data_IF_108548150153
#
_entry.id   IF_108548150153
#
_cell.length_a   1.000
_cell.length_b   1.000
_cell.length_c   1.000
_cell.angle_alpha   90.00
_cell.angle_beta   90.00
_cell.angle_gamma   90.00
#
_symmetry.space_group_name_H-M   'P 1'
#
loop_
_entity.id
_entity.type
_entity.pdbx_description
1 polymer ?
#
# COMPACT_ATOMS: atom_id res chain seq x y z
N UNK A 1 -9.80 24.42 -1.20
CA UNK A 1 -9.52 23.75 -2.72
C UNK A 1 -9.59 22.20 -2.72
N UNK A 2 -10.92 21.50 -2.75
CA UNK A 2 -10.64 20.14 -3.67
C UNK A 2 -10.49 19.88 -4.95
N UNK A 3 -8.87 19.52 -4.51
CA UNK A 3 -8.47 18.99 -6.02
C UNK A 3 -8.74 17.67 -6.34
N UNK A 4 -10.20 17.78 -7.78
CA UNK A 4 -10.63 16.61 -7.93
C UNK A 4 -9.38 16.51 -9.39
N UNK A 5 -8.78 15.22 -8.78
CA UNK A 5 -7.82 14.35 -9.37
C UNK A 5 -9.31 13.88 -10.49
N UNK A 6 -9.45 13.94 -11.47
CA UNK A 6 -9.90 13.02 -12.52
C UNK A 6 -8.38 12.43 -13.25
N UNK A 7 -8.05 11.45 -12.58
CA UNK A 7 -6.69 11.19 -13.29
C UNK A 7 -7.39 9.43 -13.71
N UNK A 8 -6.88 9.54 -15.39
CA UNK A 8 -6.74 8.06 -16.18
C UNK A 8 -5.62 7.72 -14.96
N UNK A 9 -5.88 6.34 -15.18
CA UNK A 9 -4.61 6.07 -14.43
C UNK A 9 -3.45 6.09 -14.88
N UNK A 10 -2.24 6.29 -14.55
CA UNK A 10 -0.93 6.36 -14.73
C UNK A 10 -0.67 5.04 -15.29
N UNK A 11 0.07 5.34 -16.38
CA UNK A 11 0.73 4.00 -17.35
C UNK A 11 2.12 4.22 -17.35
N UNK A 12 2.87 2.84 -17.35
CA UNK A 12 4.35 3.09 -17.52
C UNK A 12 5.13 3.97 -18.55
N UNK A 13 4.34 4.44 -19.55
CA UNK A 13 4.98 5.41 -20.54
C UNK A 13 4.86 6.79 -20.00
N UNK A 14 3.82 7.07 -18.65
CA UNK A 14 3.79 8.55 -18.57
C UNK A 14 4.69 8.43 -16.98
N UNK A 15 5.25 7.40 -16.56
CA UNK A 15 6.22 7.77 -15.71
C UNK A 15 8.15 7.02 -15.86
N UNK A 16 8.03 7.08 -17.35
CA UNK A 16 8.94 6.79 -17.94
C UNK A 16 10.30 7.95 -18.19
N UNK A 17 11.43 7.96 -17.28
CA UNK A 17 12.39 8.79 -17.12
C UNK A 17 12.41 9.22 -18.80
N UNK A 18 12.84 10.70 -19.02
CA UNK A 18 13.00 11.18 -20.31
C UNK A 18 11.13 12.05 -20.83
N UNK A 19 9.70 11.17 -19.80
CA UNK A 19 8.82 12.16 -20.54
C UNK A 19 8.68 13.51 -19.96
N UNK A 20 8.36 14.38 -20.76
CA UNK A 20 8.89 15.71 -20.81
C UNK A 20 7.53 16.14 -19.63
N UNK A 21 6.83 15.20 -18.86
CA UNK A 21 5.78 15.36 -17.43
C UNK A 21 6.48 14.72 -16.89
N UNK A 22 7.76 14.09 -16.91
CA UNK A 22 7.84 12.73 -15.85
C UNK A 22 7.91 13.27 -14.60
N UNK A 23 8.32 14.20 -13.89
CA UNK A 23 8.68 14.59 -12.62
C UNK A 23 6.61 14.74 -11.85
N UNK A 24 5.97 15.52 -12.34
CA UNK A 24 4.39 15.70 -12.15
C UNK A 24 3.85 14.47 -12.13
N UNK A 25 4.35 13.30 -13.01
CA UNK A 25 3.67 11.92 -13.29
C UNK A 25 4.35 10.88 -12.28
N UNK A 26 5.52 11.71 -11.75
CA UNK A 26 5.84 10.82 -10.42
C UNK A 26 5.23 11.24 -9.43
N UNK A 27 4.86 12.30 -8.99
CA UNK A 27 4.38 12.67 -7.87
C UNK A 27 2.88 12.29 -7.86
N UNK A 28 2.78 12.38 -8.77
CA UNK A 28 1.02 12.19 -9.21
C UNK A 28 1.19 10.29 -8.86
N UNK A 29 1.88 9.41 -9.13
CA UNK A 29 1.91 8.49 -8.86
C UNK A 29 1.85 8.11 -7.44
N UNK A 30 3.32 9.06 -6.46
CA UNK A 30 3.11 8.86 -5.34
C UNK A 30 2.17 9.28 -4.41
N UNK A 31 1.51 9.75 -4.80
CA UNK A 31 -0.11 10.33 -4.59
C UNK A 31 -1.16 8.81 -4.36
N UNK A 32 -1.00 8.54 -5.74
CA UNK A 32 -1.91 7.30 -5.64
C UNK A 32 -1.41 6.28 -5.07
N UNK A 33 -0.52 5.94 -5.13
CA UNK A 33 0.24 4.62 -4.79
C UNK A 33 0.33 4.81 -2.97
N UNK A 34 -0.12 6.19 -2.43
CA UNK A 34 -0.46 6.28 -1.15
C UNK A 34 1.41 6.52 -0.48
N UNK A 35 2.55 6.62 -0.85
CA UNK A 35 3.95 6.50 -0.42
C UNK A 35 3.78 7.62 0.73
N UNK A 36 4.87 7.47 1.58
CA UNK A 36 4.66 7.77 2.95
C UNK A 36 5.01 9.82 2.54
N UNK A 37 4.24 10.41 3.05
CA UNK A 37 4.13 12.12 2.44
C UNK A 37 3.73 12.35 1.33
N UNK A 38 3.59 11.41 0.53
CA UNK A 38 3.30 11.24 -1.01
C UNK A 38 4.89 12.13 -1.71
N UNK A 39 5.76 11.50 -0.61
CA UNK A 39 7.19 11.62 -1.22
C UNK A 39 8.02 10.44 -2.42
N UNK A 40 8.87 10.53 -3.26
CA UNK A 40 9.33 9.86 -4.15
C UNK A 40 10.73 9.94 -3.89
N UNK A 41 11.36 8.83 -4.50
CA UNK A 41 12.68 8.76 -4.13
C UNK A 41 13.46 7.95 -5.26
N UNK A 42 14.87 8.51 -5.15
CA UNK A 42 15.40 7.66 -6.36
C UNK A 42 15.34 6.18 -6.39
N UNK A 43 14.97 5.46 -5.43
CA UNK A 43 14.62 4.03 -4.59
C UNK A 43 13.66 3.45 -5.20
N UNK A 44 12.38 4.68 -5.35
CA UNK A 44 11.22 4.57 -6.48
C UNK A 44 11.48 4.72 -7.24
N UNK A 45 12.28 5.35 -7.99
CA UNK A 45 12.66 5.16 -9.75
C UNK A 45 12.75 3.90 -10.17
N UNK A 46 14.07 3.47 -9.29
CA UNK A 46 14.47 1.88 -9.21
C UNK A 46 13.17 0.76 -9.30
N UNK A 47 12.58 1.09 -8.65
CA UNK A 47 11.12 0.34 -8.42
C UNK A 47 10.27 0.47 -9.70
N UNK A 48 9.87 1.75 -10.15
CA UNK A 48 9.00 1.70 -11.06
C UNK A 48 9.70 0.77 -12.79
N UNK A 49 11.09 1.73 -12.60
CA UNK A 49 11.75 0.99 -14.17
C UNK A 49 11.58 -0.30 -14.19
N UNK A 50 12.43 -1.29 -12.69
CA UNK A 50 11.91 -2.68 -13.14
C UNK A 50 10.61 -3.29 -13.11
N UNK A 51 9.53 -2.50 -12.57
CA UNK A 51 8.53 -2.95 -12.60
C UNK A 51 7.38 -2.74 -14.37
N UNK A 52 8.12 -1.72 -14.65
CA UNK A 52 7.59 -1.38 -16.16
C UNK A 52 8.43 -1.92 -17.64
N UNK A 53 9.41 -2.52 -16.73
CA UNK A 53 10.42 -3.40 -17.95
C UNK A 53 11.35 -2.66 -18.14
N UNK A 54 11.72 -1.33 -17.49
CA UNK A 54 13.28 -0.97 -18.52
C UNK A 54 14.19 -0.71 -17.46
N UNK A 55 14.22 -1.36 -16.19
CA UNK A 55 15.56 -1.48 -15.55
C UNK A 55 16.04 -2.80 -15.14
N UNK A 56 16.73 -3.36 -14.48
CA UNK A 56 17.39 -4.62 -14.02
C UNK A 56 17.67 -4.28 -12.10
N UNK A 57 16.57 -3.66 -11.71
CA UNK A 57 16.85 -2.94 -10.17
C UNK A 57 16.25 -4.48 -9.29
N UNK A 58 17.29 -4.83 -8.21
CA UNK A 58 17.08 -6.00 -7.06
C UNK A 58 15.69 -5.27 -6.61
N UNK A 59 14.49 -5.16 -6.70
CA UNK A 59 13.34 -4.48 -5.66
C UNK A 59 13.51 -5.48 -4.21
N UNK A 60 13.57 -6.45 -4.31
CA UNK A 60 13.61 -7.69 -3.15
C UNK A 60 15.07 -6.96 -2.03
N UNK A 61 15.63 -7.15 -2.87
CA UNK A 61 17.01 -6.30 -2.33
C UNK A 61 17.29 -5.05 -2.07
N UNK A 62 16.42 -4.10 -2.57
CA UNK A 62 15.94 -2.82 -1.63
C UNK A 62 15.16 -2.87 -0.33
N UNK A 63 14.19 -3.81 -0.58
CA UNK A 63 13.31 -4.10 0.81
C UNK A 63 14.17 -4.37 1.74
N UNK A 64 15.31 -5.74 1.55
CA UNK A 64 15.52 -6.19 2.88
C UNK A 64 16.78 -4.83 3.41
N UNK A 65 17.21 -4.19 2.28
CA UNK A 65 18.04 -3.17 2.70
C UNK A 65 17.03 -1.52 3.74
N UNK A 66 16.11 -2.11 3.49
CA UNK A 66 14.98 -1.30 4.42
C UNK A 66 15.25 0.45 3.49
N UNK A 67 15.74 0.62 2.66
CA UNK A 67 15.64 1.70 1.29
C UNK A 67 13.52 1.60 0.84
N UNK A 68 13.24 0.84 0.63
CA UNK A 68 11.57 0.81 0.26
C UNK A 68 11.00 -0.08 0.86
N UNK A 69 9.38 0.20 1.64
CA UNK A 69 8.89 -0.85 2.07
C UNK A 69 7.91 -1.81 1.16
N UNK A 70 7.81 -3.22 1.27
CA UNK A 70 7.02 -3.67 0.52
C UNK A 70 5.68 -3.42 0.38
N UNK A 71 5.12 -2.90 0.96
CA UNK A 71 4.04 -2.01 0.77
C UNK A 71 3.93 -0.63 -0.09
N UNK A 72 5.00 0.08 -0.24
CA UNK A 72 5.42 0.99 -1.56
C UNK A 72 5.01 0.60 -2.52
N UNK A 73 5.93 -0.59 -2.91
CA UNK A 73 5.74 -1.17 -4.11
C UNK A 73 4.80 -1.95 -4.56
N UNK A 74 3.58 -2.35 -3.55
CA UNK A 74 2.73 -2.86 -4.31
C UNK A 74 1.57 -2.10 -4.21
N UNK A 75 1.77 -0.95 -3.95
CA UNK A 75 0.85 0.39 -4.12
C UNK A 75 1.27 1.14 -5.16
N UNK A 76 2.69 0.77 -5.63
CA UNK A 76 2.87 1.50 -7.11
C UNK A 76 2.61 0.66 -8.34
N UNK A 77 2.35 -1.05 -7.68
CA UNK A 77 1.94 -1.70 -8.95
C UNK A 77 0.24 -1.40 -9.65
N UNK A 78 -0.37 -1.65 -7.74
CA UNK A 78 -1.68 -1.24 -7.93
C UNK A 78 -1.88 0.57 -8.90
N UNK A 79 -1.43 1.51 -8.60
CA UNK A 79 -1.29 2.76 -9.18
C UNK A 79 -1.10 2.76 -11.06
N UNK A 80 -0.15 1.79 -11.18
CA UNK A 80 0.48 1.54 -12.22
C UNK A 80 -0.41 0.56 -13.29
N UNK A 81 -1.97 0.10 -12.54
CA UNK A 81 -2.69 -0.84 -13.33
C UNK A 81 -1.68 -1.93 -13.83
N UNK A 82 -0.76 -2.82 -13.00
CA UNK A 82 0.53 -3.76 -13.09
C UNK A 82 -0.21 -4.87 -12.76
N UNK A 83 -1.46 -4.63 -11.29
CA UNK A 83 -2.18 -5.85 -10.59
C UNK A 83 -2.96 -6.21 -11.43
N UNK A 84 -2.94 -7.38 -11.70
CA UNK A 84 -4.57 -8.10 -11.93
C UNK A 84 -5.23 -8.37 -10.92
N UNK A 85 -5.31 -8.58 -9.61
CA UNK A 85 -6.08 -8.87 -8.98
C UNK A 85 -7.55 -7.68 -8.52
N UNK A 86 -8.45 -8.55 -8.21
CA UNK A 86 -9.81 -7.67 -7.69
C UNK A 86 -9.43 -6.63 -6.89
N UNK A 87 -10.15 -5.70 -6.67
CA UNK A 87 -9.75 -4.31 -6.21
C UNK A 87 -9.89 -4.78 -4.29
N UNK A 88 -10.71 -5.99 -3.94
CA UNK A 88 -10.97 -6.39 -2.89
C UNK A 88 -9.37 -7.18 -1.93
N UNK A 89 -8.69 -7.65 -2.95
CA UNK A 89 -7.28 -8.58 -3.24
C UNK A 89 -6.32 -7.93 -2.81
N UNK A 90 -6.56 -6.71 -3.90
CA UNK A 90 -5.21 -4.96 -3.37
C UNK A 90 -5.75 -4.79 -1.96
N UNK A 91 -6.67 -4.56 -1.38
CA UNK A 91 -6.83 -3.95 -0.11
C UNK A 91 -6.43 -4.73 0.79
N UNK A 92 -6.69 -6.21 0.11
CA UNK A 92 -6.34 -6.84 1.33
C UNK A 92 -4.58 -7.21 1.56
N UNK A 93 -4.02 -7.16 0.64
CA UNK A 93 -2.72 -7.62 0.83
C UNK A 93 -1.80 -6.18 0.85
N UNK A 94 -2.35 -5.13 0.57
CA UNK A 94 -2.03 -3.84 0.84
C UNK A 94 -1.84 -3.62 2.83
N UNK A 95 -3.36 -4.33 3.24
CA UNK A 95 -3.44 -4.25 4.88
C UNK A 95 -2.52 -4.71 5.12
N UNK A 96 -2.97 -6.01 4.47
CA UNK A 96 -2.01 -7.26 5.46
C UNK A 96 -0.43 -7.02 5.74
N UNK A 97 0.18 -6.39 4.42
CA UNK A 97 1.65 -5.95 4.06
C UNK A 97 1.79 -5.02 5.37
N UNK A 98 0.91 -3.91 4.98
CA UNK A 98 1.35 -3.05 6.63
C UNK A 98 1.16 -3.66 8.16
N UNK A 99 0.02 -4.13 8.20
CA UNK A 99 0.10 -4.86 9.55
C UNK A 99 1.19 -6.01 10.23
N UNK A 100 1.07 -6.38 8.93
CA UNK A 100 2.25 -8.14 9.48
C UNK A 100 4.15 -7.52 9.10
N UNK A 101 4.41 -6.47 8.56
CA UNK A 101 5.87 -6.18 8.63
C UNK A 101 5.58 -4.45 9.43
N UNK A 102 4.82 -3.59 9.43
CA UNK A 102 4.96 -2.10 9.83
C UNK A 102 4.31 -2.27 11.57
N UNK A 103 3.71 -3.44 12.29
CA UNK A 103 2.70 -3.26 13.30
C UNK A 103 3.20 -4.20 14.08
N UNK A 104 3.09 -4.86 15.88
CA UNK A 104 3.77 -5.35 16.12
C UNK A 104 2.67 -6.86 16.23
N UNK A 105 1.74 -6.62 15.45
CA UNK A 105 0.47 -7.64 15.22
C UNK A 105 1.28 -9.00 14.46
N UNK A 106 0.95 -10.33 15.06
CA UNK A 106 1.05 -11.30 14.44
C UNK A 106 0.29 -11.70 13.18
N UNK A 107 0.93 -12.62 11.92
CA UNK A 107 0.22 -12.96 10.82
C UNK A 107 -0.94 -13.17 10.99
N UNK A 108 -1.60 -13.90 11.75
CA UNK A 108 -2.76 -14.16 11.56
C UNK A 108 -3.69 -12.54 11.99
N UNK A 109 -3.49 -12.06 13.17
CA UNK A 109 -3.99 -10.87 13.46
C UNK A 109 -4.10 -9.74 12.23
N UNK A 110 -2.97 -9.44 11.87
CA UNK A 110 -2.89 -9.18 10.24
C UNK A 110 -3.68 -9.37 9.08
N UNK A 111 -3.97 -10.96 9.36
CA UNK A 111 -4.73 -11.41 8.42
C UNK A 111 -6.49 -11.11 7.93
N UNK A 112 -6.71 -11.00 9.62
CA UNK A 112 -8.48 -11.04 10.02
C UNK A 112 -8.28 -9.27 9.69
N UNK A 113 -7.72 -8.72 10.13
CA UNK A 113 -7.84 -6.94 10.35
C UNK A 113 -7.51 -6.67 8.61
N UNK A 114 -6.47 -7.24 7.59
CA UNK A 114 -6.87 -7.24 6.02
C UNK A 114 -8.52 -7.61 5.51
N UNK A 115 -8.55 -8.58 5.83
CA UNK A 115 -10.11 -9.16 5.55
C UNK A 115 -11.13 -8.27 6.30
N UNK A 116 -10.99 -7.80 7.41
CA UNK A 116 -12.07 -6.82 8.04
C UNK A 116 -12.20 -5.19 6.52
N UNK A 117 -10.66 -5.05 6.50
CA UNK A 117 -10.46 -3.66 5.69
C UNK A 117 -10.79 -3.91 4.50
N UNK A 118 -10.78 -5.26 3.25
CA UNK A 118 -11.04 -5.82 2.25
C UNK A 118 -12.44 -5.65 1.95
N UNK A 119 -12.82 -6.93 3.18
CA UNK A 119 -14.14 -7.27 2.45
C UNK A 119 -15.31 -6.79 3.25
N UNK A 120 -15.40 -6.01 4.54
CA UNK A 120 -16.26 -5.47 5.35
C UNK A 120 -16.31 -4.19 6.07
N UNK A 121 -15.56 -3.16 5.49
CA UNK A 121 -14.61 -1.82 5.63
C UNK A 121 -15.68 -0.46 6.23
N UNK A 122 -16.87 -1.24 6.71
CA UNK A 122 -17.47 -0.34 7.50
C UNK A 122 -18.46 -1.04 8.94
N UNK A 123 -17.43 -2.03 9.15
CA UNK A 123 -18.13 -3.06 10.47
C UNK A 123 -16.81 -2.15 11.48
N UNK A 124 -16.50 -2.27 12.79
CA UNK A 124 -15.99 -1.76 13.38
C UNK A 124 -14.81 -2.24 13.25
N UNK A 125 -14.22 -3.37 13.00
CA UNK A 125 -12.85 -3.77 12.37
C UNK A 125 -12.66 -3.02 11.30
N UNK A 126 -13.15 -3.09 9.97
CA UNK A 126 -12.72 -2.25 9.14
C UNK A 126 -12.35 -0.71 9.21
N UNK A 127 -13.37 -0.13 9.92
CA UNK A 127 -13.30 1.17 10.76
C UNK A 127 -11.39 1.54 11.28
N UNK A 128 -11.66 0.58 12.01
CA UNK A 128 -10.39 0.27 13.29
C UNK A 128 -9.37 0.52 12.67
N UNK A 129 -9.14 -1.01 11.33
CA UNK A 129 -8.01 -1.19 10.23
C UNK A 129 -7.74 0.32 9.62
N UNK A 130 -8.54 0.64 9.00
CA UNK A 130 -9.06 2.13 8.30
C UNK A 130 -8.00 3.07 8.95
N UNK A 131 -8.32 3.04 10.10
CA UNK A 131 -7.50 4.48 11.14
C UNK A 131 -6.31 3.92 11.20
N UNK A 132 -5.75 2.75 11.70
CA UNK A 132 -4.55 2.14 12.17
C UNK A 132 -3.36 2.26 10.44
N UNK A 133 -3.99 2.07 9.57
CA UNK A 133 -3.33 2.25 8.22
C UNK A 133 -3.40 4.01 7.96
N UNK A 134 -3.89 4.70 8.56
CA UNK A 134 -3.75 6.37 8.42
C UNK A 134 -2.59 6.53 9.69
N UNK A 135 -2.01 5.72 10.52
CA UNK A 135 -1.22 6.07 10.89
C UNK A 135 -2.02 6.61 12.55
N UNK A 136 -3.15 6.22 12.75
CA UNK A 136 -3.67 6.72 14.52
C UNK A 136 -3.11 5.63 15.18
N UNK A 137 -2.27 6.44 16.20
CA UNK A 137 -1.80 5.87 16.92
C UNK A 137 -2.56 4.91 18.12
N UNK A 138 -3.95 5.78 18.35
CA UNK A 138 -4.92 5.39 19.61
C UNK A 138 -5.33 3.98 19.02
N UNK A 139 -5.42 3.73 17.07
CA UNK A 139 -6.50 2.09 16.71
C UNK A 139 -4.76 1.84 16.83
N UNK A 140 -3.88 1.99 16.26
CA UNK A 140 -2.57 0.90 16.36
C UNK A 140 -2.59 0.19 17.78
N UNK A 141 -2.25 0.96 18.96
CA UNK A 141 -2.31 0.05 20.22
C UNK A 141 -3.44 -0.57 20.58
N UNK A 142 -5.22 -0.32 20.33
CA UNK A 142 -5.77 -0.90 20.18
C UNK A 142 -6.31 -2.03 19.71
N UNK A 143 -5.56 -2.22 18.40
CA UNK A 143 -4.95 -3.65 17.84
C UNK A 143 -4.00 -4.21 18.43
N UNK A 144 -3.08 -3.92 18.91
CA UNK A 144 -1.78 -4.46 19.07
C UNK A 144 -2.26 -5.33 20.76
N UNK A 145 -3.13 -4.42 21.74
CA UNK A 145 -3.15 -4.79 22.90
C UNK A 145 -4.49 -6.01 23.50
N UNK A 146 -5.25 -5.60 22.22
CA UNK A 146 -6.64 -6.44 22.46
C UNK A 146 -6.95 -7.81 21.20
N UNK A 147 -6.59 -9.29 21.83
CA UNK A 147 -6.27 -9.96 21.05
C UNK A 147 -7.59 -10.79 20.60
N UNK A 148 -8.84 -10.11 20.71
CA UNK A 148 -10.18 -10.64 20.27
C UNK A 148 -10.87 -9.51 19.61
N UNK A 149 -10.52 -8.82 19.32
CA UNK A 149 -11.68 -7.66 19.05
C UNK A 149 -12.05 -7.48 17.01
N UNK A 150 -11.06 -8.25 16.25
CA UNK A 150 -11.12 -8.69 15.35
C UNK A 150 -10.56 -9.76 14.77
N UNK A 151 -11.01 -11.19 15.06
CA UNK A 151 -10.75 -12.29 15.06
C UNK A 151 -11.96 -12.79 14.18
N UNK A 152 -11.70 -12.79 12.95
CA UNK A 152 -12.73 -13.60 11.89
C UNK A 152 -13.13 -14.99 12.77
N UNK A 153 -14.24 -15.07 13.06
CA UNK A 153 -15.01 -16.48 14.09
C UNK A 153 -14.84 -17.19 13.22
N UNK A 154 -13.93 -18.22 13.41
CA UNK A 154 -14.30 -19.62 13.72
C UNK A 154 -15.30 -19.62 15.43
N UNK A 155 -16.60 -19.30 15.27
CA UNK A 155 -17.63 -20.19 16.05
C UNK A 155 -17.39 -21.73 15.85
N UNK A 156 -16.45 -22.30 16.69
CA UNK A 156 -16.54 -23.91 16.92
C UNK A 156 -18.06 -24.67 16.85
#
# INVERSE_FOLDING_TARGET
MVVTFSNAALNCKDVKYGNDNYHENMEALAIEARLRDGYFSRYHEGVVSELCGYGDDDIEGLIDRGYIRRSEVEGIKEALGLDSRSRAGRNYEYAWNKFNFETELSSAQSGNLASFYADEPNSECGKMAKRALAGDRIAIRKLEKEDSICTSGYED
#
